data_IF_018125869868
#
_entry.id   IF_018125869868
#
_cell.length_a   1.000
_cell.length_b   1.000
_cell.length_c   1.000
_cell.angle_alpha   90.00
_cell.angle_beta   90.00
_cell.angle_gamma   90.00
#
_symmetry.space_group_name_H-M   'P 1'
#
loop_
_entity.id
_entity.type
_entity.pdbx_description
1 polymer ?
#
# COMPACT_ATOMS: atom_id res chain seq x y z
N UNK A 1 35.38 7.46 19.58
CA UNK A 1 33.89 8.00 19.52
C UNK A 1 33.18 8.42 18.68
N UNK A 2 32.21 7.43 18.82
CA UNK A 2 31.22 7.30 17.88
C UNK A 2 30.22 7.82 17.90
N UNK A 3 29.60 8.97 17.15
CA UNK A 3 28.77 9.60 17.04
C UNK A 3 27.51 8.75 16.75
N UNK A 4 26.72 8.14 17.70
CA UNK A 4 25.35 7.64 17.73
C UNK A 4 24.37 9.08 17.26
N UNK A 5 23.78 9.10 15.68
CA UNK A 5 23.04 10.05 15.27
C UNK A 5 21.39 9.46 16.20
N UNK A 6 20.57 10.08 16.47
CA UNK A 6 19.67 9.19 16.88
C UNK A 6 18.62 9.24 15.56
N UNK A 7 18.06 8.11 15.93
CA UNK A 7 17.19 7.56 14.84
C UNK A 7 15.84 8.70 14.94
N UNK A 8 15.62 9.14 13.66
CA UNK A 8 14.68 9.94 13.18
C UNK A 8 13.12 9.89 14.16
N UNK A 9 12.71 10.04 14.96
CA UNK A 9 11.01 9.85 15.05
C UNK A 9 10.24 9.16 14.08
N UNK A 10 9.98 8.26 14.05
CA UNK A 10 8.77 7.40 12.52
C UNK A 10 7.53 8.91 12.96
N UNK A 11 7.35 9.04 11.48
CA UNK A 11 6.07 10.06 11.15
C UNK A 11 5.22 8.91 11.46
N UNK A 12 3.78 9.53 12.55
CA UNK A 12 2.16 8.36 12.09
C UNK A 12 2.49 8.33 10.52
N UNK A 13 1.99 6.66 10.48
CA UNK A 13 1.39 6.58 9.04
C UNK A 13 0.27 7.66 8.98
N UNK A 14 -0.48 7.14 7.56
CA UNK A 14 -1.55 8.59 7.54
C UNK A 14 -2.84 7.79 8.01
N UNK A 15 -2.89 5.96 8.23
CA UNK A 15 -3.68 5.63 8.60
C UNK A 15 -4.14 5.75 10.05
N UNK A 16 -2.92 6.47 11.17
CA UNK A 16 -2.75 6.38 12.51
C UNK A 16 -3.53 7.85 12.64
N UNK A 17 -3.73 8.39 11.59
CA UNK A 17 -4.12 9.86 12.12
C UNK A 17 -5.28 10.70 11.85
N UNK A 18 -5.87 9.41 11.20
CA UNK A 18 -7.29 10.13 10.75
C UNK A 18 -8.42 9.20 10.99
N UNK A 19 -8.09 7.92 12.06
CA UNK A 19 -9.35 7.07 12.70
C UNK A 19 -9.27 5.62 11.52
N UNK A 20 -9.19 4.97 12.17
CA UNK A 20 -8.69 3.58 11.28
C UNK A 20 -9.50 3.59 9.87
N UNK A 21 -9.35 2.94 9.01
CA UNK A 21 -8.97 2.44 7.57
C UNK A 21 -10.75 2.25 7.54
N UNK A 22 -11.77 2.71 7.07
CA UNK A 22 -13.17 2.21 6.92
C UNK A 22 -12.44 1.80 5.27
N UNK A 23 -11.96 0.39 5.32
CA UNK A 23 -12.15 -0.38 4.30
C UNK A 23 -13.08 -0.97 3.32
N UNK A 24 -13.71 -0.35 2.50
CA UNK A 24 -15.57 -0.98 2.52
C UNK A 24 -14.98 -2.38 1.96
N UNK A 25 -15.73 -3.74 1.75
CA UNK A 25 -15.33 -4.91 1.47
C UNK A 25 -14.54 -4.57 -0.03
N UNK A 26 -13.05 -4.14 -0.52
CA UNK A 26 -12.52 -3.81 -1.52
C UNK A 26 -11.79 -5.21 -1.73
N UNK A 27 -11.62 -5.96 -2.51
CA UNK A 27 -11.03 -7.10 -3.31
C UNK A 27 -9.32 -6.69 -2.89
N UNK A 28 -8.25 -7.40 -2.08
CA UNK A 28 -7.43 -7.91 -2.47
C UNK A 28 -6.84 -8.25 -3.49
N UNK A 29 -6.12 -8.18 -4.27
CA UNK A 29 -5.21 -8.52 -4.89
C UNK A 29 -3.79 -9.13 -4.52
N UNK A 30 -3.90 -10.25 -4.83
CA UNK A 30 -2.72 -11.74 -4.52
C UNK A 30 -2.26 -11.95 -5.74
N UNK A 31 -0.86 -11.73 -6.14
CA UNK A 31 0.33 -12.46 -7.08
C UNK A 31 1.43 -12.32 -6.70
N UNK A 32 2.42 -13.10 -7.89
CA UNK A 32 3.74 -12.99 -7.96
C UNK A 32 4.00 -12.53 -9.18
N UNK A 33 4.98 -11.73 -9.27
CA UNK A 33 5.91 -11.49 -9.91
C UNK A 33 7.39 -11.27 -9.71
N UNK A 34 7.89 -11.38 -10.67
CA UNK A 34 9.73 -11.11 -11.08
C UNK A 34 9.87 -9.42 -11.18
N UNK A 35 9.07 -8.50 -11.19
CA UNK A 35 9.30 -7.26 -11.47
C UNK A 35 9.67 -6.08 -10.73
N UNK A 36 9.19 -6.47 -8.90
CA UNK A 36 9.39 -6.26 -7.94
C UNK A 36 10.41 -6.18 -6.90
N UNK A 37 11.80 -5.59 -7.24
CA UNK A 37 13.08 -5.96 -6.21
C UNK A 37 12.66 -5.16 -5.15
N UNK A 38 13.25 -6.05 -4.11
CA UNK A 38 13.57 -5.91 -2.66
C UNK A 38 14.13 -4.63 -2.51
N UNK A 39 13.95 -3.46 -1.76
CA UNK A 39 15.16 -2.92 -1.16
C UNK A 39 15.25 -3.50 0.25
N UNK A 40 16.77 -3.82 0.57
CA UNK A 40 17.20 -4.30 1.83
C UNK A 40 16.86 -3.31 2.97
N UNK A 41 16.81 -2.16 2.83
CA UNK A 41 16.53 -1.11 3.67
C UNK A 41 15.15 -0.67 3.60
N UNK A 42 14.35 -1.27 2.93
CA UNK A 42 12.80 -0.81 2.62
C UNK A 42 11.93 -0.68 4.12
N UNK A 43 12.27 -1.55 4.65
CA UNK A 43 11.67 -1.57 6.16
C UNK A 43 12.00 -1.14 7.48
N UNK A 44 13.34 -0.36 6.88
CA UNK A 44 13.66 0.95 7.86
C UNK A 44 12.97 1.80 7.99
N UNK A 45 12.04 1.72 6.79
CA UNK A 45 10.69 2.98 6.60
C UNK A 45 9.42 2.67 7.24
N UNK A 46 9.02 1.23 6.92
CA UNK A 46 7.75 0.20 7.17
C UNK A 46 8.41 -0.03 8.82
N UNK A 47 7.34 -1.19 8.98
CA UNK A 47 7.65 -2.39 9.76
C UNK A 47 8.39 -3.54 9.09
N UNK A 48 9.15 -4.26 10.23
CA UNK A 48 10.17 -5.27 9.66
C UNK A 48 9.11 -6.07 8.87
N UNK A 49 9.80 -6.78 8.06
CA UNK A 49 9.45 -7.47 6.14
C UNK A 49 8.06 -6.98 6.07
N UNK A 50 7.97 -5.76 6.00
CA UNK A 50 6.39 -5.19 5.12
C UNK A 50 7.59 -4.29 3.52
N UNK A 51 7.40 -5.05 2.99
CA UNK A 51 7.59 -4.80 1.17
C UNK A 51 6.28 -4.36 0.88
N UNK A 52 7.01 -3.50 -0.56
CA UNK A 52 5.99 -2.40 -1.66
C UNK A 52 6.06 -1.26 -2.64
N UNK A 53 7.92 -1.14 -2.17
CA UNK A 53 7.93 0.34 -2.20
C UNK A 53 7.90 -0.25 -3.76
N UNK A 54 8.65 -0.81 -4.41
CA UNK A 54 8.88 -0.93 -5.91
C UNK A 54 7.49 -1.27 -6.94
N UNK A 55 6.58 -1.93 -5.84
CA UNK A 55 5.22 -2.26 -6.69
C UNK A 55 4.53 -0.86 -6.12
N UNK A 56 4.19 -0.01 -5.66
CA UNK A 56 4.00 1.23 -5.12
C UNK A 56 3.95 2.05 -6.43
N UNK A 57 5.60 2.10 -6.35
CA UNK A 57 5.87 2.92 -7.52
C UNK A 57 5.63 2.94 -8.74
N UNK A 58 5.67 1.67 -9.17
CA UNK A 58 5.02 0.99 -10.16
C UNK A 58 3.67 1.36 -10.24
N UNK A 59 2.48 0.86 -9.61
CA UNK A 59 1.32 1.18 -9.62
C UNK A 59 0.81 2.45 -9.96
N UNK A 60 1.71 3.58 -9.22
CA UNK A 60 1.52 4.94 -9.22
C UNK A 60 1.79 5.64 -10.54
N UNK A 61 2.90 4.57 -11.32
CA UNK A 61 2.92 5.18 -12.71
C UNK A 61 2.01 4.93 -13.75
N UNK A 62 1.67 3.47 -13.43
CA UNK A 62 0.51 2.57 -14.11
C UNK A 62 -1.23 4.08 -14.00
N UNK A 63 -1.69 4.52 -12.70
CA UNK A 63 -2.34 4.96 -12.39
C UNK A 63 -1.89 6.40 -13.07
N UNK A 64 -0.88 7.28 -13.30
CA UNK A 64 -0.58 8.36 -13.81
C UNK A 64 -0.88 8.32 -15.01
N UNK A 65 -0.83 7.32 -15.92
CA UNK A 65 -0.99 6.63 -16.97
C UNK A 65 -2.58 6.91 -17.46
N UNK A 66 -3.47 6.78 -16.56
CA UNK A 66 -4.90 6.56 -16.27
C UNK A 66 -5.47 8.22 -16.21
N UNK A 67 -4.68 9.38 -16.38
CA UNK A 67 -4.99 10.61 -15.58
C UNK A 67 -5.21 11.13 -14.05
N UNK A 68 -4.38 9.81 -13.26
CA UNK A 68 -4.68 10.42 -12.05
C UNK A 68 -3.62 11.52 -11.35
N UNK A 69 -3.27 12.36 -10.42
CA UNK A 69 -2.14 12.44 -10.18
C UNK A 69 -1.60 12.40 -8.40
N UNK A 70 -1.08 11.11 -8.42
CA UNK A 70 -0.51 10.50 -7.28
C UNK A 70 0.42 10.88 -6.87
N UNK A 71 0.44 11.05 -5.42
CA UNK A 71 1.22 11.44 -4.71
C UNK A 71 2.68 10.98 -4.29
N UNK A 72 3.60 11.16 -4.15
CA UNK A 72 4.92 10.15 -3.51
C UNK A 72 4.36 9.01 -3.15
N UNK A 73 5.37 8.32 -3.15
CA UNK A 73 4.68 6.88 -2.70
C UNK A 73 5.15 6.90 -0.76
N UNK A 74 3.53 6.51 0.26
CA UNK A 74 4.03 6.93 1.89
C UNK A 74 4.32 5.32 2.11
N UNK A 75 5.41 5.07 2.92
CA UNK A 75 5.67 3.82 4.10
C UNK A 75 4.32 3.91 4.87
N UNK A 76 4.13 3.05 5.00
CA UNK A 76 3.01 2.45 6.16
C UNK A 76 2.99 1.68 7.08
N UNK A 77 2.95 1.19 8.10
CA UNK A 77 2.75 -0.29 8.99
C UNK A 77 2.52 -0.94 8.74
N UNK A 78 1.96 -1.44 7.33
CA UNK A 78 1.95 -2.64 6.34
C UNK A 78 1.99 -2.87 5.13
N UNK A 79 3.31 -1.60 4.75
CA UNK A 79 3.67 -1.82 3.45
C UNK A 79 3.95 -0.15 2.71
N UNK A 80 3.48 0.04 1.86
CA UNK A 80 3.49 1.57 1.16
C UNK A 80 2.35 1.69 0.28
N UNK A 81 1.75 3.06 0.26
CA UNK A 81 0.60 3.69 -0.03
C UNK A 81 0.77 4.71 -1.24
N UNK A 82 -0.12 4.30 -2.13
CA UNK A 82 -0.54 5.46 -3.07
C UNK A 82 -1.40 6.21 -2.95
N UNK A 83 -1.81 7.22 -2.73
CA UNK A 83 -2.84 8.30 -2.90
C UNK A 83 -2.88 8.57 -3.90
N UNK A 84 -4.25 8.36 -4.51
CA UNK A 84 -4.50 9.23 -5.71
C UNK A 84 -5.41 10.70 -5.07
N UNK A 85 -5.99 10.70 -4.41
CA UNK A 85 -6.34 12.21 -4.22
C UNK A 85 -6.57 12.38 -2.90
N UNK A 86 -6.99 13.38 -2.65
CA UNK A 86 -7.52 13.45 -1.13
C UNK A 86 -8.69 14.23 -0.89
N UNK A 87 -9.21 14.82 -1.76
CA UNK A 87 -10.53 15.11 -1.82
C UNK A 87 -11.66 14.66 -2.98
N UNK A 88 -12.67 14.95 -2.29
CA UNK A 88 -13.12 15.28 -0.83
C UNK A 88 -13.19 14.00 -0.30
N UNK A 89 -12.79 12.91 -0.61
CA UNK A 89 -11.92 12.01 0.50
C UNK A 89 -10.90 11.68 -0.01
N UNK A 90 -9.89 10.58 0.80
CA UNK A 90 -8.73 10.08 0.27
C UNK A 90 -8.93 8.61 -0.27
N UNK A 91 -8.81 8.28 -1.68
CA UNK A 91 -8.51 7.40 -2.52
C UNK A 91 -6.92 7.13 -2.28
N UNK A 92 -6.59 5.71 -2.11
CA UNK A 92 -5.47 5.61 -2.03
C UNK A 92 -5.20 3.66 -2.14
N UNK A 93 -4.23 3.37 -3.06
CA UNK A 93 -3.66 2.12 -3.00
C UNK A 93 -2.61 1.49 -1.89
N UNK A 94 -2.94 0.67 -1.25
CA UNK A 94 -2.15 -0.14 -0.53
C UNK A 94 -1.59 -1.43 -1.59
N UNK A 95 -0.33 -1.10 -1.26
CA UNK A 95 0.61 -1.97 -1.73
C UNK A 95 1.56 -3.04 -1.25
N UNK A 96 2.07 -4.25 -0.86
CA UNK A 96 2.44 -4.67 0.10
C UNK A 96 3.37 -6.34 0.20
N UNK A 97 3.32 -7.12 0.87
CA UNK A 97 3.67 -8.28 0.47
C UNK A 97 2.83 -8.89 1.53
N UNK A 98 2.95 -10.79 1.90
CA UNK A 98 2.49 -11.30 2.46
C UNK A 98 3.51 -11.83 3.47
N UNK A 99 3.65 -11.27 4.56
CA UNK A 99 5.10 -11.70 5.35
C UNK A 99 4.71 -12.48 6.70
N UNK A 100 4.01 -13.08 6.20
CA UNK A 100 3.41 -14.35 7.60
C UNK A 100 4.66 -15.69 7.99
N UNK A 101 5.19 -16.19 6.88
CA UNK A 101 5.65 -16.98 6.51
C UNK A 101 7.10 -16.28 7.21
N UNK A 102 7.44 -15.29 7.08
CA UNK A 102 8.71 -14.48 7.80
C UNK A 102 8.89 -14.76 9.25
N UNK A 103 8.03 -14.43 9.53
CA UNK A 103 7.81 -14.52 11.06
C UNK A 103 7.91 -15.71 12.08
N UNK A 104 7.75 -16.48 11.11
CA UNK A 104 7.64 -17.90 11.97
C UNK A 104 9.63 -19.13 11.18
N UNK A 105 9.96 -18.45 10.40
CA UNK A 105 11.15 -18.50 9.49
C UNK A 105 12.09 -18.19 9.44
N UNK A 106 12.20 -16.74 10.29
CA UNK A 106 13.67 -15.80 10.22
C UNK A 106 13.82 -15.37 11.85
N UNK A 107 14.85 -16.19 12.67
CA UNK A 107 15.64 -16.40 13.78
C UNK A 107 15.81 -14.84 13.99
N UNK A 108 15.64 -14.26 15.16
CA UNK A 108 16.33 -12.97 15.83
C UNK A 108 17.88 -12.31 15.10
N UNK A 109 18.42 -13.58 15.20
CA UNK A 109 19.65 -12.93 14.55
C UNK A 109 19.75 -13.07 12.89
N UNK A 110 18.83 -13.37 12.29
CA UNK A 110 18.88 -13.23 11.00
C UNK A 110 18.32 -11.94 10.71
N UNK A 111 17.13 -11.73 11.41
CA UNK A 111 16.63 -10.41 11.11
C UNK A 111 17.17 -9.02 10.39
N UNK A 112 18.09 -8.81 11.00
CA UNK A 112 19.15 -7.19 10.61
C UNK A 112 19.62 -7.90 8.98
N UNK A 113 19.50 -8.78 8.73
CA UNK A 113 20.17 -8.98 7.47
C UNK A 113 19.60 -9.45 6.43
N UNK A 114 18.13 -9.70 6.80
CA UNK A 114 17.20 -10.68 5.93
C UNK A 114 16.70 -10.25 5.10
N UNK A 115 16.60 -10.61 3.81
CA UNK A 115 15.89 -9.66 2.84
C UNK A 115 15.18 -10.83 1.74
N UNK A 116 14.18 -10.90 1.53
CA UNK A 116 13.45 -12.18 0.37
C UNK A 116 13.59 -11.67 -0.60
N UNK A 117 13.65 -12.70 -1.47
CA UNK A 117 13.49 -12.56 -3.06
C UNK A 117 12.14 -12.26 -3.63
N UNK A 118 12.40 -11.24 -4.00
CA UNK A 118 10.75 -10.77 -4.74
C UNK A 118 9.89 -11.64 -5.71
N UNK A 119 10.85 -11.94 -5.98
CA UNK A 119 10.28 -13.49 -6.68
C UNK A 119 9.75 -14.67 -5.98
N UNK A 120 9.93 -14.77 -4.47
CA UNK A 120 9.58 -15.94 -3.84
C UNK A 120 8.24 -15.12 -2.73
N UNK A 121 8.06 -14.03 -3.08
CA UNK A 121 6.93 -12.95 -2.13
C UNK A 121 5.69 -13.20 -2.88
N UNK A 122 4.47 -13.68 -1.87
CA UNK A 122 2.95 -13.18 -2.65
C UNK A 122 2.49 -11.42 -2.74
N UNK A 123 2.78 -10.81 -3.42
CA UNK A 123 2.48 -9.23 -2.89
C UNK A 123 1.27 -9.48 -3.18
N UNK A 124 0.73 -7.93 -2.55
CA UNK A 124 -0.89 -7.64 -2.57
C UNK A 124 -0.78 -6.28 -2.84
N UNK A 125 -2.13 -6.01 -3.89
CA UNK A 125 -2.50 -4.58 -3.59
C UNK A 125 -4.39 -4.73 -3.34
N UNK A 126 -4.34 -3.22 -2.61
CA UNK A 126 -5.96 -2.94 -2.48
C UNK A 126 -6.29 -1.38 -2.69
N UNK A 127 -7.29 -1.37 -2.87
CA UNK A 127 -8.19 -0.02 -2.95
C UNK A 127 -8.44 0.14 -1.57
N UNK A 128 -8.38 1.62 -0.88
CA UNK A 128 -8.83 1.94 -0.33
C UNK A 128 -9.27 2.93 0.17
N UNK A 129 -10.09 3.96 0.78
CA UNK A 129 -10.36 5.21 1.18
C UNK A 129 -10.79 5.55 2.74
N UNK A 130 -10.06 6.63 2.82
CA UNK A 130 -10.73 7.21 4.19
C UNK A 130 -11.19 8.41 4.43
N UNK A 131 -12.57 8.71 5.01
CA UNK A 131 -13.10 9.67 5.62
C UNK A 131 -12.48 10.58 6.12
N UNK A 132 -12.16 11.95 6.42
CA UNK A 132 -11.61 12.56 7.67
C UNK A 132 -13.07 12.55 9.07
N UNK A 133 -12.76 11.92 10.23
CA UNK A 133 -14.13 12.11 10.64
C UNK A 133 -14.85 13.57 10.83
N UNK A 134 -14.34 14.46 11.21
CA UNK A 134 -14.81 15.78 11.07
C UNK A 134 -15.59 16.18 9.93
N UNK A 135 -15.63 15.41 8.48
CA UNK A 135 -16.35 15.88 7.83
C UNK A 135 -17.32 15.06 7.79
N UNK A 136 -17.87 13.69 7.92
CA UNK A 136 -18.94 13.03 8.52
C UNK A 136 -20.06 13.37 8.67
N UNK A 137 -19.76 14.42 9.53
CA UNK A 137 -21.26 15.22 9.96
C UNK A 137 -21.59 16.87 8.98
N UNK A 138 -20.65 17.14 8.33
CA UNK A 138 -21.58 18.13 6.70
C UNK A 138 -21.47 17.75 5.40
N UNK A 139 -20.80 16.34 5.39
CA UNK A 139 -20.59 16.11 4.29
C UNK A 139 -21.66 14.99 3.73
N UNK A 140 -22.07 14.19 4.93
CA UNK A 140 -22.88 12.71 4.58
C UNK A 140 -24.09 13.61 4.14
N UNK A 141 -24.35 14.94 3.83
CA UNK A 141 -25.43 15.70 3.61
C UNK A 141 -25.63 16.20 2.45
N UNK A 142 -24.36 16.42 1.94
CA UNK A 142 -23.92 16.94 0.84
C UNK A 142 -23.44 16.26 -0.29
N UNK A 143 -22.47 15.49 -0.19
CA UNK A 143 -21.77 14.72 -0.88
C UNK A 143 -21.93 13.11 -0.76
N UNK A 144 -22.93 12.92 -1.59
CA UNK A 144 -23.69 11.34 -1.14
C UNK A 144 -22.33 10.13 -1.18
N UNK A 145 -22.38 9.41 -0.31
CA UNK A 145 -21.80 8.28 0.20
C UNK A 145 -21.71 6.96 -1.04
N UNK A 146 -22.63 7.47 -1.44
CA UNK A 146 -22.32 6.53 -3.20
C UNK A 146 -21.19 6.97 -4.13
N UNK A 147 -21.21 8.07 -4.23
CA UNK A 147 -19.50 8.62 -4.82
C UNK A 147 -18.12 8.21 -4.12
N UNK A 148 -17.85 7.88 -2.75
CA UNK A 148 -17.11 7.41 -2.30
C UNK A 148 -16.21 5.68 -2.94
N UNK A 149 -17.93 5.26 -2.42
CA UNK A 149 -17.87 3.58 -2.71
C UNK A 149 -17.75 3.54 -4.25
N UNK A 150 -18.47 4.34 -5.37
CA UNK A 150 -18.13 4.36 -6.58
C UNK A 150 -16.81 4.28 -7.70
N UNK A 151 -15.83 5.60 -6.50
CA UNK A 151 -14.69 5.10 -6.81
C UNK A 151 -13.40 4.35 -6.58
N UNK A 152 -13.66 3.77 -5.21
CA UNK A 152 -13.13 3.09 -5.22
C UNK A 152 -13.46 1.35 -5.76
N UNK A 153 -14.90 1.48 -6.36
CA UNK A 153 -14.80 0.33 -7.40
C UNK A 153 -14.86 0.57 -8.54
N UNK A 154 -14.17 1.94 -9.44
CA UNK A 154 -13.77 2.11 -10.87
C UNK A 154 -11.72 2.01 -9.95
N UNK A 155 -11.41 2.68 -9.15
CA UNK A 155 -10.52 2.39 -9.30
C UNK A 155 -9.95 0.55 -9.29
N UNK A 156 -10.56 0.08 -8.17
CA UNK A 156 -10.45 -1.86 -7.95
C UNK A 156 -10.56 -2.58 -9.50
N UNK A 157 -11.08 -1.74 -10.55
CA UNK A 157 -11.89 -2.40 -11.52
C UNK A 157 -10.11 -2.01 -12.43
N UNK A 158 -10.24 -0.80 -12.35
CA UNK A 158 -8.52 -0.36 -13.27
C UNK A 158 -7.50 -0.88 -12.52
N UNK A 159 -7.02 -1.39 -11.09
CA UNK A 159 -6.13 -2.26 -10.86
C UNK A 159 -6.12 -3.58 -11.17
N UNK A 160 -7.30 -3.92 -11.51
CA UNK A 160 -7.64 -5.58 -11.53
C UNK A 160 -7.40 -5.23 -13.54
N UNK A 161 -7.45 -4.46 -14.38
CA UNK A 161 -6.85 -4.58 -15.45
C UNK A 161 -5.40 -4.15 -15.41
N UNK A 162 -5.09 -3.18 -14.80
CA UNK A 162 -3.90 -3.10 -14.80
C UNK A 162 -2.67 -4.27 -14.53
N UNK A 163 -3.37 -4.99 -13.25
CA UNK A 163 -2.38 -6.44 -12.80
C UNK A 163 -2.40 -7.68 -13.58
N UNK A 164 -3.60 -7.40 -14.23
CA UNK A 164 -4.60 -8.82 -15.18
C UNK A 164 -3.52 -8.66 -16.59
N UNK A 165 -2.89 -7.22 -16.90
CA UNK A 165 -2.84 -7.10 -18.20
C UNK A 165 -0.92 -7.16 -18.35
N UNK A 166 -0.34 -7.21 -17.46
CA UNK A 166 0.69 -7.35 -17.62
C UNK A 166 1.30 -8.96 -17.21
N UNK A 167 2.13 -9.44 -18.31
CA UNK A 167 2.32 -10.94 -18.43
C UNK A 167 3.31 -11.50 -17.21
N UNK A 168 3.60 -10.24 -16.59
CA UNK A 168 4.99 -11.00 -15.50
C UNK A 168 4.37 -10.86 -13.83
N UNK A 169 3.01 -10.75 -13.83
CA UNK A 169 1.97 -10.52 -13.34
C UNK A 169 1.32 -12.15 -12.89
N UNK A 170 1.36 -12.78 -12.32
CA UNK A 170 0.74 -13.52 -12.26
C UNK A 170 -0.54 -14.02 -10.99
N UNK A 171 -1.86 -13.12 -11.11
CA UNK A 171 -2.24 -13.33 -10.03
C UNK A 171 -2.89 -14.84 -9.40
N UNK A 172 -2.62 -15.37 -7.77
CA UNK A 172 -2.65 -16.16 -7.12
C UNK A 172 -4.24 -16.49 -7.11
N UNK A 173 -5.05 -17.10 -7.59
CA UNK A 173 -6.59 -17.21 -6.82
C UNK A 173 -6.61 -17.88 -5.47
N UNK A 174 -7.59 -17.10 -5.13
CA UNK A 174 -8.16 -17.53 -3.19
C UNK A 174 -8.72 -18.92 -3.25
#
# INVERSE_FOLDING_TARGET
MEFHLPKAAKRPGLTQALGGPVIPESPSFCFRSDLFPIDPREDEETNPFCYGKSLAEWVSARFEQLGYQPEPVIPEDWGWCVILRRDPFILWIGCGCDRSQFYSSVTPEQKESFVPDGREVTWSCLVGTDTPIWTSFFWKRLLGQGTAKDQVAVATQQLQEILGSEPRIQLVSE
#
